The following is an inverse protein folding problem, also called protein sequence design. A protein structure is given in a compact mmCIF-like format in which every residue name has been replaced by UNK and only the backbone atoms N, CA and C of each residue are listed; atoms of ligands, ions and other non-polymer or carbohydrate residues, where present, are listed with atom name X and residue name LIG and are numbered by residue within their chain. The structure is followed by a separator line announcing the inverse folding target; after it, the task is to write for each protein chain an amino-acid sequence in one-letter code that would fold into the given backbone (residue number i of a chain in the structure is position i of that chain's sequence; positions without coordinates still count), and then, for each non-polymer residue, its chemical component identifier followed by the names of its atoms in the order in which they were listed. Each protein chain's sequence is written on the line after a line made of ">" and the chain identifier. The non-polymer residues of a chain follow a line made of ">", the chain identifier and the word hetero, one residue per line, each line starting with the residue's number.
data_IF_172196417519
#
_entry.id   IF_172196417519
#
_cell.length_a   1.000
_cell.length_b   1.000
_cell.length_c   1.000
_cell.angle_alpha   90.00
_cell.angle_beta   90.00
_cell.angle_gamma   90.00
#
_symmetry.space_group_name_H-M   'P 1'
#
loop_
_entity.id
_entity.type
_entity.pdbx_description
1 polymer ?
#
# COMPACT_ATOMS: atom_id res chain seq x y z
N UNK A 1 11.97 -34.33 -32.26
CA UNK A 1 12.64 -33.77 -31.28
C UNK A 1 12.44 -34.11 -29.70
N UNK A 2 12.50 -34.62 -29.16
CA UNK A 2 11.69 -34.33 -27.47
C UNK A 2 11.98 -33.08 -27.07
N UNK A 3 10.67 -32.46 -26.70
CA UNK A 3 11.11 -31.39 -25.38
C UNK A 3 11.58 -31.32 -24.23
N UNK A 4 12.52 -31.01 -24.33
CA UNK A 4 13.45 -30.35 -23.17
C UNK A 4 12.88 -29.14 -22.27
N UNK A 5 12.42 -29.90 -20.95
CA UNK A 5 11.65 -28.84 -19.96
C UNK A 5 13.02 -28.26 -19.04
N UNK A 6 12.65 -27.28 -18.72
CA UNK A 6 13.37 -26.62 -17.47
C UNK A 6 13.09 -27.53 -16.37
N UNK A 7 14.36 -27.59 -15.37
CA UNK A 7 14.23 -28.77 -14.06
C UNK A 7 13.80 -27.81 -12.92
N UNK A 8 12.85 -28.64 -11.99
CA UNK A 8 12.49 -27.57 -10.85
C UNK A 8 13.32 -27.09 -9.58
N UNK A 9 14.10 -26.72 -9.47
CA UNK A 9 14.96 -26.54 -8.54
C UNK A 9 14.67 -25.49 -6.98
N UNK A 10 14.74 -26.29 -6.03
CA UNK A 10 14.41 -25.33 -5.10
C UNK A 10 15.21 -25.37 -3.78
N UNK A 11 16.31 -25.90 -4.23
CA UNK A 11 17.51 -26.13 -3.11
C UNK A 11 19.46 -25.27 -3.04
N UNK A 12 18.95 -24.81 -4.69
CA UNK A 12 20.17 -23.79 -5.12
C UNK A 12 20.37 -22.69 -4.41
N UNK A 13 20.98 -22.17 -3.01
CA UNK A 13 21.50 -21.49 -2.58
C UNK A 13 21.66 -19.92 -3.21
N UNK A 14 21.30 -18.88 -3.10
CA UNK A 14 21.97 -17.82 -3.40
C UNK A 14 23.20 -17.48 -2.60
N UNK A 15 24.15 -16.96 -3.51
CA UNK A 15 25.67 -16.90 -3.79
C UNK A 15 25.54 -15.92 -2.53
N UNK A 16 24.85 -14.62 -2.38
CA UNK A 16 25.11 -13.77 -1.56
C UNK A 16 23.82 -12.98 -1.35
N UNK A 17 23.84 -13.16 0.13
CA UNK A 17 21.74 -12.70 0.31
C UNK A 17 21.22 -11.70 -0.14
N UNK A 18 20.38 -11.70 -0.97
CA UNK A 18 19.33 -10.85 -2.09
C UNK A 18 19.22 -9.37 -1.35
N UNK A 19 19.45 -8.10 -2.10
CA UNK A 19 18.83 -6.83 -1.56
C UNK A 19 17.28 -7.13 -1.63
N UNK A 20 17.29 -6.35 -0.67
CA UNK A 20 15.17 -5.68 -0.86
C UNK A 20 15.13 -5.25 -1.99
N UNK A 21 15.88 -4.37 -2.54
CA UNK A 21 15.78 -3.60 -3.99
C UNK A 21 16.13 -4.27 -5.28
N UNK A 22 16.31 -5.87 -4.79
CA UNK A 22 16.20 -6.51 -5.62
C UNK A 22 14.96 -7.29 -6.25
N UNK A 23 14.35 -7.21 -5.59
CA UNK A 23 12.88 -8.07 -5.65
C UNK A 23 12.13 -7.75 -6.43
N UNK A 24 12.21 -6.36 -7.08
CA UNK A 24 10.85 -5.87 -7.95
C UNK A 24 11.86 -5.15 -8.91
N UNK A 25 10.70 -5.41 -10.10
CA UNK A 25 11.29 -4.42 -11.26
C UNK A 25 11.46 -2.82 -11.00
N UNK A 26 11.98 -2.08 -11.96
CA UNK A 26 11.91 -0.36 -11.20
C UNK A 26 10.90 -0.06 -11.50
N UNK A 27 9.37 -0.45 -12.70
CA UNK A 27 8.44 0.44 -12.75
C UNK A 27 7.61 -0.44 -11.88
N UNK A 28 7.98 -1.39 -10.81
CA UNK A 28 6.60 -1.80 -10.06
C UNK A 28 6.12 -0.62 -9.05
N UNK A 29 4.60 -0.69 -9.11
CA UNK A 29 3.59 0.12 -8.23
C UNK A 29 4.07 0.18 -6.32
N UNK A 30 4.22 -1.01 -5.82
CA UNK A 30 5.08 -0.73 -4.58
C UNK A 30 6.02 0.41 -4.66
N UNK A 31 7.14 0.24 -5.28
CA UNK A 31 8.30 1.19 -5.29
C UNK A 31 7.79 2.53 -5.83
N UNK A 32 6.88 2.79 -6.31
CA UNK A 32 6.58 4.28 -7.01
C UNK A 32 5.50 4.72 -5.21
N UNK A 33 4.56 4.02 -4.67
CA UNK A 33 3.91 4.30 -3.09
C UNK A 33 5.52 4.56 -2.07
N UNK A 34 5.82 3.83 -2.25
CA UNK A 34 7.39 4.49 -1.23
C UNK A 34 7.53 5.43 -1.15
N UNK A 35 8.02 5.79 -2.37
CA UNK A 35 8.99 7.71 -2.97
C UNK A 35 8.15 8.48 -3.26
N UNK A 36 6.55 7.77 -3.19
CA UNK A 36 5.33 9.57 -2.84
C UNK A 36 5.21 9.58 -1.15
N UNK A 37 5.55 7.94 -0.79
CA UNK A 37 5.37 8.37 0.78
C UNK A 37 6.66 9.01 1.59
N UNK A 38 7.75 8.99 0.91
CA UNK A 38 9.11 9.01 1.48
C UNK A 38 8.49 11.14 0.96
N UNK A 39 7.91 11.78 0.21
CA UNK A 39 8.17 12.90 -0.04
C UNK A 39 7.12 13.57 0.72
N UNK A 40 6.43 13.19 1.93
CA UNK A 40 5.35 13.63 2.83
C UNK A 40 6.04 13.65 4.10
N UNK A 41 5.02 15.24 4.76
CA UNK A 41 5.72 15.62 5.75
C UNK A 41 4.93 14.37 7.10
N UNK A 42 6.00 13.67 7.38
CA UNK A 42 5.25 12.45 8.47
C UNK A 42 5.74 13.35 10.08
N UNK A 43 6.07 14.48 10.15
CA UNK A 43 6.55 14.74 11.26
C UNK A 43 5.46 14.48 12.49
N UNK A 44 4.21 14.85 11.58
CA UNK A 44 3.31 15.02 13.06
C UNK A 44 2.92 13.49 13.70
N UNK A 45 3.16 12.68 12.90
CA UNK A 45 3.00 10.99 13.43
C UNK A 45 4.20 10.56 14.19
N UNK A 46 4.97 10.74 13.20
CA UNK A 46 6.17 10.65 14.22
C UNK A 46 6.88 10.87 15.74
N UNK A 47 6.26 12.33 16.02
CA UNK A 47 6.18 13.08 17.35
C UNK A 47 5.59 12.41 18.17
N UNK A 48 4.71 11.55 18.09
CA UNK A 48 3.84 11.13 18.89
C UNK A 48 4.86 9.76 19.43
N UNK A 49 5.68 9.33 19.07
CA UNK A 49 6.45 8.09 19.46
C UNK A 49 7.32 8.41 20.36
N UNK A 50 7.28 8.12 22.09
CA UNK A 50 8.05 8.71 22.80
C UNK A 50 9.29 8.04 22.89
N UNK A 51 9.60 6.52 22.31
CA UNK A 51 10.53 6.00 22.20
C UNK A 51 11.20 4.94 23.37
N UNK A 52 10.05 4.43 24.31
CA UNK A 52 10.08 3.71 25.25
C UNK A 52 8.96 2.57 24.87
N UNK A 53 10.06 1.05 25.17
CA UNK A 53 9.93 -0.18 24.99
C UNK A 53 9.78 -0.73 23.33
N UNK A 54 9.62 -1.38 23.34
CA UNK A 54 9.52 -1.93 21.90
C UNK A 54 9.85 -0.42 20.73
N UNK A 55 11.41 -0.84 19.84
CA UNK A 55 11.30 0.33 18.57
C UNK A 55 9.64 0.28 17.79
N UNK A 56 9.48 1.24 17.54
CA UNK A 56 7.79 1.36 16.86
C UNK A 56 8.72 1.84 15.37
N UNK A 57 7.35 1.02 14.54
CA UNK A 57 8.27 0.82 13.09
C UNK A 57 7.84 2.68 12.41
N UNK A 58 8.38 3.01 11.65
CA UNK A 58 8.85 3.91 10.92
C UNK A 58 6.97 4.86 10.78
N UNK A 59 6.38 5.75 11.00
CA UNK A 59 4.95 5.72 10.37
C UNK A 59 5.20 5.68 8.92
N UNK A 60 6.17 6.57 8.33
CA UNK A 60 6.17 6.08 6.43
C UNK A 60 5.72 4.71 5.86
N UNK A 61 6.66 3.46 6.65
CA UNK A 61 6.47 2.19 6.28
C UNK A 61 5.05 1.38 6.44
N UNK A 62 4.22 2.33 7.90
CA UNK A 62 3.03 1.81 7.95
C UNK A 62 1.98 1.97 7.40
N UNK A 63 2.30 3.61 6.66
CA UNK A 63 1.40 4.53 5.83
C UNK A 63 1.30 3.67 4.23
N UNK A 64 2.88 3.76 3.91
CA UNK A 64 2.86 2.97 2.36
C UNK A 64 2.12 1.33 2.84
N UNK A 65 2.26 0.75 3.60
CA UNK A 65 1.84 -0.69 3.99
C UNK A 65 0.27 -0.43 3.35
N UNK A 66 -0.64 0.29 4.41
CA UNK A 66 -1.84 0.69 4.45
C UNK A 66 -2.32 0.98 3.00
N UNK A 67 -1.76 1.89 2.40
CA UNK A 67 -1.97 2.30 1.14
C UNK A 67 -2.10 1.22 -0.48
N UNK A 68 -1.00 0.84 -0.22
CA UNK A 68 -0.68 -0.15 -1.67
C UNK A 68 -1.68 -1.62 -0.85
N UNK A 69 -1.72 -2.05 0.62
CA UNK A 69 -2.63 -2.67 0.76
C UNK A 69 -4.36 -2.65 0.04
N UNK A 70 -4.69 -1.36 0.18
CA UNK A 70 -6.01 -0.90 0.03
C UNK A 70 -6.07 -0.70 -1.61
N UNK A 71 -5.01 0.06 -2.34
CA UNK A 71 -5.14 -0.17 -3.58
C UNK A 71 -5.43 -1.50 -4.58
N UNK A 72 -4.39 -2.40 -3.57
CA UNK A 72 -4.61 -3.84 -4.39
C UNK A 72 -5.73 -4.82 -3.75
N UNK A 73 -6.55 -4.13 -3.05
CA UNK A 73 -7.83 -4.58 -2.21
C UNK A 73 -7.59 -5.50 -1.37
N UNK A 74 -6.33 -5.63 -0.53
CA UNK A 74 -6.34 -6.00 0.69
C UNK A 74 -6.41 -5.10 1.81
N UNK A 75 -7.78 -5.11 2.46
CA UNK A 75 -8.32 -4.13 3.78
C UNK A 75 -8.19 -4.72 4.95
N UNK A 76 -8.03 -5.95 5.34
CA UNK A 76 -7.91 -6.59 7.18
C UNK A 76 -6.02 -6.73 7.09
N UNK A 77 -6.05 -5.64 8.43
CA UNK A 77 -4.96 -5.81 9.37
C UNK A 77 -3.96 -7.55 9.58
N UNK A 78 -5.02 -8.22 9.17
CA UNK A 78 -4.65 -9.87 9.51
C UNK A 78 -4.07 -10.47 8.26
N UNK A 79 -4.91 -10.23 7.01
CA UNK A 79 -4.38 -10.17 5.70
C UNK A 79 -3.58 -9.48 5.17
N UNK A 80 -3.13 -8.35 5.51
CA UNK A 80 -1.62 -7.09 5.60
C UNK A 80 -0.54 -8.00 6.15
N UNK A 81 -0.40 -8.13 7.40
CA UNK A 81 0.44 -8.62 8.21
C UNK A 81 0.71 -9.92 7.48
N UNK A 82 -0.20 -11.21 6.96
CA UNK A 82 0.16 -12.61 6.28
C UNK A 82 0.85 -11.85 5.00
N UNK A 83 0.39 -10.94 4.23
CA UNK A 83 0.83 -10.35 3.03
C UNK A 83 2.17 -10.04 2.93
N UNK A 84 3.07 -9.19 4.38
CA UNK A 84 4.42 -9.24 4.21
C UNK A 84 5.04 -10.11 4.55
N UNK A 85 4.73 -11.64 4.79
CA UNK A 85 5.28 -12.67 4.73
C UNK A 85 5.23 -13.20 3.46
N UNK A 86 4.30 -13.23 2.48
CA UNK A 86 4.28 -14.36 1.46
C UNK A 86 4.32 -13.69 -0.24
N UNK A 87 4.15 -12.21 -0.03
CA UNK A 87 4.35 -11.29 -1.23
C UNK A 87 5.09 -10.70 -1.36
N UNK A 88 6.25 -10.10 -2.06
CA UNK A 88 7.56 -9.72 -2.51
C UNK A 88 7.29 -8.06 -2.37
N UNK A 89 5.95 -7.65 -3.07
CA UNK A 89 5.50 -6.33 -2.81
C UNK A 89 5.62 -5.69 -1.85
N UNK A 90 4.61 -6.43 -0.70
CA UNK A 90 4.67 -6.61 0.47
C UNK A 90 5.80 -6.43 1.81
N UNK A 91 6.99 -7.26 1.25
CA UNK A 91 8.14 -7.52 1.80
C UNK A 91 9.37 -6.41 1.19
N UNK A 92 8.98 -5.61 -0.33
CA UNK A 92 9.78 -4.41 -0.43
C UNK A 92 9.21 -3.70 0.80
N UNK A 93 7.86 -3.11 0.39
CA UNK A 93 7.63 -2.09 1.76
C UNK A 93 7.90 -1.89 2.76
N UNK A 94 8.13 -3.43 3.32
CA UNK A 94 8.00 -3.11 4.99
C UNK A 94 9.51 -3.29 5.20
N UNK A 95 10.41 -3.28 4.19
CA UNK A 95 12.08 -3.29 3.92
C UNK A 95 12.21 -5.21 4.95
N UNK A 96 11.50 -5.73 4.43
CA UNK A 96 11.62 -7.00 5.03
C UNK A 96 11.32 -7.24 6.51
N UNK A 97 10.59 -6.46 7.41
CA UNK A 97 9.63 -6.72 8.56
C UNK A 97 8.28 -7.10 8.27
N UNK A 98 7.93 -7.07 9.04
CA UNK A 98 6.84 -7.91 9.18
C UNK A 98 6.04 -7.32 10.52
N UNK A 99 4.94 -6.01 10.33
CA UNK A 99 4.24 -5.54 11.39
C UNK A 99 3.30 -5.97 11.81
N UNK A 100 3.09 -6.84 12.65
CA UNK A 100 1.91 -7.87 13.53
C UNK A 100 0.54 -6.61 13.37
N UNK A 101 -0.66 -7.53 12.71
CA UNK A 101 -2.47 -7.39 12.65
C UNK A 101 -2.38 -6.42 13.95
N UNK A 102 -1.86 -5.73 14.91
CA UNK A 102 -2.95 -5.20 16.13
C UNK A 102 -1.57 -4.46 15.89
N UNK A 103 -0.65 -4.00 15.48
CA UNK A 103 0.32 -2.91 15.13
C UNK A 103 -0.19 -2.15 13.85
N UNK A 104 -0.66 -2.82 12.96
CA UNK A 104 -1.08 -1.93 11.91
C UNK A 104 -2.38 -1.89 11.92
N UNK A 105 -3.49 -2.24 12.72
CA UNK A 105 -4.98 -1.95 13.05
C UNK A 105 -4.94 -0.52 14.09
N UNK A 106 -3.67 -0.62 15.28
CA UNK A 106 -3.18 0.48 16.22
C UNK A 106 -3.57 1.75 15.45
N UNK A 107 -2.02 1.49 14.71
CA UNK A 107 -1.92 2.91 13.54
C UNK A 107 -2.58 3.36 13.11
N UNK A 108 -3.64 2.84 12.18
CA UNK A 108 -4.84 2.84 11.52
C UNK A 108 -5.71 3.71 12.40
N UNK A 109 -6.17 2.76 13.71
CA UNK A 109 -7.73 3.64 14.88
C UNK A 109 -6.44 4.87 15.27
N UNK A 110 -5.10 5.16 15.60
CA UNK A 110 -4.73 6.32 16.39
C UNK A 110 -4.78 7.58 15.33
N UNK A 111 -4.18 7.41 13.98
CA UNK A 111 -4.32 8.34 13.11
C UNK A 111 -5.05 8.64 11.88
N UNK A 112 -6.13 7.79 11.93
CA UNK A 112 -7.36 7.72 10.69
C UNK A 112 -7.49 9.02 10.19
N UNK A 113 -7.76 10.15 11.06
CA UNK A 113 -7.87 11.38 10.45
C UNK A 113 -6.69 12.18 9.64
N UNK A 114 -5.58 11.61 10.39
CA UNK A 114 -4.32 12.06 9.09
C UNK A 114 -4.11 11.03 7.86
N UNK A 115 -4.00 9.61 8.35
CA UNK A 115 -3.62 9.13 7.58
C UNK A 115 -4.97 8.92 6.13
N UNK A 116 -6.43 9.75 6.03
CA UNK A 116 -7.33 10.04 4.96
C UNK A 116 -6.83 11.62 4.47
N UNK A 117 -6.23 12.57 5.42
CA UNK A 117 -5.34 13.40 4.61
C UNK A 117 -4.52 13.13 3.89
N UNK A 118 -3.59 12.07 4.34
CA UNK A 118 -1.80 11.69 3.60
C UNK A 118 -2.20 11.00 2.23
N UNK A 119 -3.43 9.97 2.16
CA UNK A 119 -3.86 9.20 1.09
C UNK A 119 -4.43 10.07 -0.07
N UNK A 120 -4.85 11.09 0.54
CA UNK A 120 -5.58 12.52 -0.42
C UNK A 120 -4.17 12.94 -1.38
N UNK A 121 -3.17 13.34 -0.44
CA UNK A 121 -1.77 13.91 -0.70
C UNK A 121 -0.78 12.96 -1.55
N UNK A 122 -1.18 11.67 -0.97
CA UNK A 122 -0.91 10.43 -2.08
C UNK A 122 -1.59 10.32 -3.52
N UNK A 123 -2.81 10.25 -3.49
CA UNK A 123 -3.43 10.58 -4.90
C UNK A 123 -3.00 11.91 -5.58
N UNK A 124 -3.55 13.09 -4.88
CA UNK A 124 -2.78 14.00 -5.98
C UNK A 124 -1.63 14.05 -6.28
N UNK A 125 -0.86 13.66 -5.20
CA UNK A 125 1.25 13.90 -5.82
C UNK A 125 1.33 12.79 -7.07
N UNK A 126 0.11 11.46 -6.95
CA UNK A 126 0.48 10.30 -8.09
C UNK A 126 -0.17 11.03 -9.43
N UNK A 127 -1.72 11.62 -9.57
CA UNK A 127 -1.85 12.64 -10.20
C UNK A 127 -1.08 13.85 -10.97
N UNK A 128 -0.59 14.23 -10.51
CA UNK A 128 0.74 15.34 -11.05
C UNK A 128 1.54 14.52 -11.50
N UNK A 129 2.37 13.75 -11.24
CA UNK A 129 3.55 12.92 -11.95
C UNK A 129 3.17 12.30 -12.79
N UNK A 130 1.80 12.21 -13.23
CA UNK A 130 1.41 12.11 -14.52
C UNK A 130 1.24 10.31 -14.24
N UNK A 131 1.24 9.68 -12.94
CA UNK A 131 1.84 8.00 -13.43
C UNK A 131 0.73 7.08 -12.55
N UNK A 132 -0.85 7.69 -12.69
CA UNK A 132 -2.04 6.78 -12.61
C UNK A 132 -2.27 6.48 -13.62
N UNK A 133 -0.86 5.91 -14.73
CA UNK A 133 -0.94 4.98 -15.65
C UNK A 133 -0.33 3.02 -14.94
N UNK A 134 -0.08 3.33 -13.93
CA UNK A 134 0.61 2.18 -13.31
C UNK A 134 -0.60 1.64 -12.30
N UNK A 135 -1.19 0.23 -13.05
CA UNK A 135 -2.11 -0.14 -12.29
C UNK A 135 -3.33 -0.35 -12.30
N UNK A 136 -4.41 -0.63 -13.54
CA UNK A 136 -5.91 -0.63 -13.41
C UNK A 136 -5.84 -0.96 -11.49
N UNK A 137 -5.87 0.28 -11.09
CA UNK A 137 -6.53 -0.11 -9.20
C UNK A 137 -8.05 0.42 -9.37
N UNK A 138 -8.93 -1.23 -9.45
CA UNK A 138 -9.97 -1.14 -9.43
C UNK A 138 -10.78 -1.03 -8.36
N UNK A 139 -10.68 0.37 -8.14
CA UNK A 139 -11.43 0.89 -6.39
C UNK A 139 -12.87 0.65 -6.24
N UNK A 140 -13.58 -0.36 -7.00
CA UNK A 140 -14.79 -0.33 -7.07
C UNK A 140 -15.50 -0.54 -8.46
N UNK A 141 -15.28 -1.12 -9.34
CA UNK A 141 -15.97 -1.48 -10.75
C UNK A 141 -15.55 -0.30 -11.96
N UNK A 142 -15.41 1.26 -11.24
CA UNK A 142 -14.98 2.26 -11.35
C UNK A 142 -13.04 2.31 -12.46
N UNK A 143 -13.25 2.17 -13.65
CA UNK A 143 -11.68 2.42 -14.28
C UNK A 143 -11.55 3.39 -13.81
N UNK A 144 -10.77 4.11 -12.77
CA UNK A 144 -10.55 5.47 -12.88
C UNK A 144 -9.35 5.72 -14.48
N UNK A 145 -10.33 6.59 -15.40
CA UNK A 145 -9.86 6.40 -16.74
C UNK A 145 -8.49 7.80 -16.12
N UNK A 146 -7.35 7.40 -16.03
CA UNK A 146 -6.29 8.31 -15.83
C UNK A 146 -6.38 9.55 -17.44
N UNK A 147 -6.84 10.21 -17.30
CA UNK A 147 -6.95 11.48 -18.45
C UNK A 147 -5.55 11.99 -18.23
N UNK A 148 -4.73 11.10 -19.44
CA UNK A 148 -2.99 11.67 -19.29
C UNK A 148 -3.65 13.11 -20.39
N UNK A 149 -3.99 14.17 -20.04
CA UNK A 149 -3.70 15.28 -20.61
C UNK A 149 -3.23 15.95 -20.23
N UNK A 150 -1.76 16.73 -20.67
CA UNK A 150 -0.71 17.25 -20.36
C UNK A 150 -1.36 18.99 -20.62
N UNK A 151 -1.99 19.16 -21.10
CA UNK A 151 -3.10 20.22 -21.00
C UNK A 151 -4.70 20.23 -20.69
N UNK A 152 -4.61 20.17 -19.43
CA UNK A 152 -5.29 21.40 -19.18
C UNK A 152 -5.25 21.83 -17.71
N UNK A 153 -5.57 23.44 -17.75
CA UNK A 153 -5.11 24.09 -16.65
C UNK A 153 -5.90 23.77 -15.54
N UNK A 154 -5.32 23.35 -14.50
CA UNK A 154 -5.69 22.94 -13.53
C UNK A 154 -6.69 24.30 -12.87
N UNK A 155 -7.76 24.33 -13.65
CA UNK A 155 -8.74 25.15 -13.02
C UNK A 155 -9.08 25.33 -11.54
N UNK A 156 -9.41 26.15 -10.06
CA UNK A 156 -9.25 25.91 -9.22
C UNK A 156 -10.37 25.12 -9.12
N UNK A 157 -11.46 25.02 -9.53
CA UNK A 157 -12.78 24.19 -9.40
C UNK A 157 -12.37 22.76 -9.63
N UNK A 158 -11.89 22.64 -10.95
CA UNK A 158 -11.55 21.41 -11.05
C UNK A 158 -10.61 20.40 -9.91
N UNK A 159 -9.38 21.35 -9.49
CA UNK A 159 -8.71 20.62 -8.44
C UNK A 159 -9.30 20.41 -7.35
N UNK A 160 -10.40 21.57 -6.76
CA UNK A 160 -11.41 21.16 -5.47
C UNK A 160 -12.50 20.18 -5.95
N UNK A 161 -12.51 20.06 -6.96
CA UNK A 161 -13.80 19.01 -7.47
C UNK A 161 -13.22 17.64 -7.23
N UNK A 162 -11.75 17.29 -8.12
CA UNK A 162 -10.83 16.11 -7.72
C UNK A 162 -10.87 15.29 -5.83
N UNK A 163 -10.86 17.11 -5.59
CA UNK A 163 -10.10 16.63 -4.06
C UNK A 163 -11.21 15.79 -3.39
N UNK A 164 -12.26 16.32 -3.53
CA UNK A 164 -13.66 16.27 -2.75
C UNK A 164 -13.96 14.57 -3.75
N UNK A 165 -13.61 14.32 -4.71
CA UNK A 165 -13.68 12.88 -4.96
C UNK A 165 -12.81 12.13 -4.05
N UNK A 166 -11.77 12.40 -4.05
CA UNK A 166 -10.38 11.66 -3.40
C UNK A 166 -10.86 11.36 -2.00
N UNK A 167 -11.30 12.17 -1.55
CA UNK A 167 -11.74 12.35 0.09
C UNK A 167 -12.96 11.48 0.17
N UNK A 168 -13.80 11.47 -0.70
CA UNK A 168 -14.80 10.40 -0.86
C UNK A 168 -14.92 8.69 -0.72
N UNK A 169 -13.67 8.79 -1.57
CA UNK A 169 -12.85 7.34 -2.02
C UNK A 169 -12.41 7.01 -0.90
N UNK A 170 -10.93 7.31 0.06
CA UNK A 170 -10.47 7.22 0.53
C UNK A 170 -11.46 6.82 1.80
N UNK A 171 -12.57 7.84 2.31
CA UNK A 171 -13.40 7.72 3.40
C UNK A 171 -14.41 6.14 3.63
N UNK A 172 -14.54 5.55 2.11
CA UNK A 172 -14.54 4.71 1.82
C UNK A 172 -13.54 3.56 1.69
N UNK A 173 -12.58 3.40 1.11
CA UNK A 173 -11.22 2.87 1.51
C UNK A 173 -11.42 2.42 3.14
N UNK A 174 -11.32 3.74 4.21
CA UNK A 174 -10.91 3.33 5.49
C UNK A 174 -12.43 2.36 6.48
N UNK A 175 -13.49 3.18 5.79
CA UNK A 175 -14.52 1.71 5.93
C UNK A 175 -14.47 0.19 5.55
N UNK A 176 -14.14 0.21 4.52
CA UNK A 176 -13.80 -0.91 4.08
C UNK A 176 -12.76 -1.68 5.16
N UNK A 177 -11.90 -1.14 5.26
CA UNK A 177 -10.58 -1.41 6.16
C UNK A 177 -11.43 -1.98 7.92
N UNK A 178 -11.85 -0.53 8.26
CA UNK A 178 -12.49 -0.87 9.52
C UNK A 178 -13.70 -2.38 9.42
N UNK A 179 -14.43 -2.12 8.85
CA UNK A 179 -15.34 -3.50 8.59
C UNK A 179 -14.35 -4.87 8.02
N UNK A 180 -13.51 -4.71 7.70
CA UNK A 180 -12.83 -6.20 7.47
C UNK A 180 -12.11 -6.49 8.76
N UNK A 181 -11.78 -5.86 9.04
CA UNK A 181 -10.99 -6.11 10.49
C UNK A 181 -12.07 -6.27 11.81
N UNK A 182 -13.31 -6.21 11.68
CA UNK A 182 -14.42 -6.49 12.39
C UNK A 182 -15.36 -7.78 12.20
N UNK A 183 -15.15 -7.98 10.71
CA UNK A 183 -15.45 -9.44 10.35
C UNK A 183 -15.15 -10.82 10.84
N UNK A 184 -15.68 -11.74 11.41
CA UNK A 184 -15.23 -12.77 11.72
C UNK A 184 -14.28 -13.68 10.05
N UNK A 185 -13.15 -14.14 10.73
CA UNK A 185 -12.81 -14.96 10.11
C UNK A 185 -13.76 -16.04 9.20
N UNK A 186 -13.80 -16.37 8.10
CA UNK A 186 -14.72 -17.71 7.43
C UNK A 186 -14.23 -18.64 8.02
N UNK A 187 -14.96 -19.62 8.43
CA UNK A 187 -14.46 -20.90 8.86
C UNK A 187 -13.65 -21.77 7.95
N UNK A 188 -12.21 -22.09 8.43
CA UNK A 188 -11.51 -22.79 7.41
C UNK A 188 -12.54 -23.77 6.24
N UNK A 189 -12.21 -23.66 5.29
CA UNK A 189 -12.99 -24.96 4.35
C UNK A 189 -11.83 -25.92 4.99
N UNK A 190 -12.46 -27.26 5.60
CA UNK A 190 -11.91 -28.47 5.66
C UNK A 190 -11.48 -28.98 4.75
N UNK A 191 -11.07 -28.74 3.82
CA UNK A 191 -10.46 -29.80 2.43
C UNK A 191 -9.71 -30.89 2.87
N UNK A 192 -10.66 -32.12 2.47
CA UNK A 192 -9.90 -33.42 3.01
C UNK A 192 -8.68 -33.70 2.36
#
# INVERSE_FOLDING_TARGET
>A
MATQFILIDRDTPYILPPCVQDYLPEDHMARFVVEIVDQLDLRTLSAVYAGKGKRPYHPAMLLALLFYGYATGVFSSRKLEKATHDSMAFKYICANENPDHDTINSFRKRFGKEIESLFVEILVLAQTLGLLKLGTVSLDGTKIKANASKHKALSWDYANQLEAQFKQEVETLMKLAEAADNSPLPEDMDVP
#
